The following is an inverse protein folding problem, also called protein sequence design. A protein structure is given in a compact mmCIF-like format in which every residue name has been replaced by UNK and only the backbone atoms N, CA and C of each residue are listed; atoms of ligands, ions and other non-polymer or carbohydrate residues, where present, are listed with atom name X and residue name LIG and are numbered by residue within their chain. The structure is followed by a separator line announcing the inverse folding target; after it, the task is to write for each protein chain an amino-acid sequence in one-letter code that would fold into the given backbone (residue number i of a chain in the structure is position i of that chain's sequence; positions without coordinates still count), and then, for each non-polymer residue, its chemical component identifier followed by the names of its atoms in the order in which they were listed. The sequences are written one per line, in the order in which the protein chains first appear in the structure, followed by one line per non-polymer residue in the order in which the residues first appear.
data_IF_444745897051
#
_entry.id   IF_444745897051
#
_cell.length_a   1.000
_cell.length_b   1.000
_cell.length_c   1.000
_cell.angle_alpha   90.00
_cell.angle_beta   90.00
_cell.angle_gamma   90.00
#
_symmetry.space_group_name_H-M   'P 1'
#
loop_
_entity.id
_entity.type
_entity.pdbx_description
1 polymer ?
#
# COMPACT_ATOMS: atom_id res chain seq x y z
N UNK A 1 -19.27 13.54 -8.21
CA UNK A 1 -18.96 11.83 -7.83
C UNK A 1 -17.74 11.90 -7.99
N UNK A 2 -16.62 11.97 -8.90
CA UNK A 2 -15.16 11.79 -9.03
C UNK A 2 -13.97 11.63 -7.42
N UNK A 3 -14.58 12.89 -6.86
CA UNK A 3 -14.43 13.19 -5.47
C UNK A 3 -14.16 12.09 -4.23
N UNK A 4 -15.31 11.84 -4.36
CA UNK A 4 -16.08 10.43 -3.59
C UNK A 4 -15.54 9.08 -3.70
N UNK A 5 -14.89 9.29 -5.41
CA UNK A 5 -14.83 7.85 -5.43
C UNK A 5 -13.13 7.89 -5.03
N UNK A 6 -12.54 9.03 -5.06
CA UNK A 6 -11.13 8.98 -4.57
C UNK A 6 -11.07 9.09 -2.96
N UNK A 7 -11.80 9.54 -2.29
CA UNK A 7 -12.02 9.49 -1.24
C UNK A 7 -12.35 7.96 -0.33
N UNK A 8 -13.00 7.30 -0.87
CA UNK A 8 -13.60 5.98 -0.77
C UNK A 8 -12.73 5.15 -1.05
N UNK A 9 -11.80 5.34 -1.88
CA UNK A 9 -10.88 4.73 -2.50
C UNK A 9 -9.62 4.82 -1.24
N UNK A 10 -9.19 5.83 -1.16
CA UNK A 10 -8.41 6.33 0.11
C UNK A 10 -8.23 5.52 1.07
N UNK A 11 -9.75 5.79 1.70
CA UNK A 11 -9.77 5.23 2.70
C UNK A 11 -9.94 3.53 3.06
N UNK A 12 -10.10 3.00 1.94
CA UNK A 12 -10.19 1.49 1.28
C UNK A 12 -8.66 0.95 1.58
N UNK A 13 -7.89 2.05 1.35
CA UNK A 13 -6.66 1.60 0.74
C UNK A 13 -5.64 2.08 2.10
N UNK A 14 -5.86 3.04 3.08
CA UNK A 14 -5.62 3.39 4.28
C UNK A 14 -6.25 2.09 5.36
N UNK A 15 -7.33 1.81 5.27
CA UNK A 15 -8.01 0.19 6.18
C UNK A 15 -7.15 -1.23 5.28
N UNK A 16 -7.05 -1.12 4.12
CA UNK A 16 -5.95 -2.46 4.06
C UNK A 16 -4.47 -2.67 4.42
N UNK A 17 -4.01 -1.50 4.41
CA UNK A 17 -2.82 -1.21 4.99
C UNK A 17 -2.60 -1.29 6.56
N UNK A 18 -4.04 -0.62 7.01
CA UNK A 18 -3.72 -0.74 9.10
C UNK A 18 -3.98 -2.42 8.62
N UNK A 19 -4.69 -2.95 7.76
CA UNK A 19 -4.85 -4.54 8.57
C UNK A 19 -3.60 -5.42 7.78
N UNK A 20 -2.96 -4.65 6.78
CA UNK A 20 -1.41 -5.58 6.68
C UNK A 20 -0.58 -5.59 7.45
N UNK A 21 -0.12 -4.23 7.94
CA UNK A 21 0.52 -3.66 9.21
C UNK A 21 0.64 -4.57 10.41
N UNK A 22 -0.76 -4.44 10.96
CA UNK A 22 -1.64 -5.40 12.24
C UNK A 22 -1.33 -7.08 11.98
N UNK A 23 -1.10 -7.33 11.02
CA UNK A 23 -1.20 -8.68 10.61
C UNK A 23 0.20 -9.13 10.45
N UNK A 24 1.53 -8.31 9.99
CA UNK A 24 2.68 -8.91 10.15
C UNK A 24 3.10 -8.22 11.30
N UNK A 25 2.67 -7.56 12.58
CA UNK A 25 2.80 -7.31 13.65
C UNK A 25 2.66 -8.11 14.76
N UNK A 26 1.94 -9.12 13.95
CA UNK A 26 1.74 -10.49 14.74
C UNK A 26 3.04 -11.23 14.69
N UNK A 27 3.60 -11.53 13.23
CA UNK A 27 4.90 -12.02 13.45
C UNK A 27 6.16 -11.37 14.30
N UNK A 28 6.03 -10.42 14.96
CA UNK A 28 6.75 -9.72 15.16
C UNK A 28 7.44 -10.27 16.77
N UNK A 29 8.90 -11.41 16.89
CA UNK A 29 9.00 -12.27 17.85
C UNK A 29 10.31 -13.63 16.96
N UNK A 30 10.51 -13.68 15.42
CA UNK A 30 11.29 -14.46 14.65
C UNK A 30 10.24 -15.74 14.14
N UNK A 31 8.84 -15.76 15.02
CA UNK A 31 8.06 -16.79 14.48
C UNK A 31 7.39 -16.34 12.96
N UNK A 32 7.36 -17.31 12.11
CA UNK A 32 7.01 -16.58 10.65
C UNK A 32 5.74 -16.67 10.33
N UNK A 33 5.02 -15.90 9.63
CA UNK A 33 3.76 -15.40 9.35
C UNK A 33 2.64 -16.80 8.85
N UNK A 34 2.06 -17.41 9.92
CA UNK A 34 1.31 -18.59 10.06
C UNK A 34 -0.20 -18.79 10.14
N UNK A 35 -0.94 -19.52 9.47
CA UNK A 35 -2.35 -19.87 10.22
C UNK A 35 -3.18 -18.81 9.82
N UNK A 36 -4.40 -18.01 10.62
CA UNK A 36 -4.91 -17.03 10.13
C UNK A 36 -4.41 -15.68 9.62
N UNK A 37 -3.71 -15.53 10.66
CA UNK A 37 -2.81 -14.07 10.09
C UNK A 37 -2.49 -13.58 8.58
N UNK A 38 -1.78 -15.13 8.69
CA UNK A 38 -1.72 -15.12 7.23
C UNK A 38 -2.72 -15.06 6.06
N UNK A 39 -3.59 -15.60 6.21
CA UNK A 39 -4.74 -15.79 5.30
C UNK A 39 -5.40 -14.78 5.12
N UNK A 40 -5.37 -13.47 6.42
CA UNK A 40 -5.88 -12.40 6.61
C UNK A 40 -4.99 -11.52 5.45
N UNK A 41 -3.57 -11.54 5.88
CA UNK A 41 -2.45 -10.98 5.48
C UNK A 41 -2.63 -11.11 3.81
N UNK A 42 -2.74 -12.06 3.01
CA UNK A 42 -3.16 -12.93 1.80
C UNK A 42 -4.14 -12.09 1.28
N UNK A 43 -5.50 -12.06 2.12
CA UNK A 43 -6.63 -11.72 1.38
C UNK A 43 -6.68 -10.20 1.44
N UNK A 44 -6.45 -9.17 2.11
CA UNK A 44 -5.87 -8.21 2.36
C UNK A 44 -4.77 -7.42 1.43
N UNK A 45 -4.10 -8.49 1.08
CA UNK A 45 -2.90 -8.08 -0.17
C UNK A 45 -3.93 -8.67 -1.91
N UNK A 46 -4.60 -9.36 -1.43
CA UNK A 46 -5.14 -9.34 -2.83
C UNK A 46 -6.01 -8.39 -3.09
N UNK A 47 -6.94 -7.62 -2.32
CA UNK A 47 -7.61 -6.11 -2.14
C UNK A 47 -6.67 -5.21 -2.78
N UNK A 48 -5.38 -5.30 -2.32
CA UNK A 48 -4.23 -3.95 -2.38
C UNK A 48 -4.00 -3.83 -4.03
N UNK A 49 -3.43 -5.14 -4.35
CA UNK A 49 -3.47 -5.18 -5.70
C UNK A 49 -4.34 -4.63 -7.06
N UNK A 50 -5.61 -4.93 -6.93
CA UNK A 50 -6.50 -3.99 -7.03
C UNK A 50 -6.62 -2.72 -6.55
N UNK A 51 -6.48 -1.91 -5.36
CA UNK A 51 -7.37 -0.87 -5.05
C UNK A 51 -6.26 -0.05 -5.33
N UNK A 52 -5.00 -0.04 -5.15
CA UNK A 52 -3.99 0.69 -5.27
C UNK A 52 -3.99 1.42 -6.59
N UNK A 53 -3.55 0.21 -7.94
CA UNK A 53 -3.71 0.56 -9.06
C UNK A 53 -5.04 2.04 -9.69
N UNK A 54 -6.46 1.59 -8.85
CA UNK A 54 -7.51 2.00 -9.41
C UNK A 54 -7.04 3.46 -9.04
N UNK A 55 -6.88 3.18 -7.15
CA UNK A 55 -6.91 4.63 -6.45
C UNK A 55 -5.97 5.31 -7.32
N UNK A 56 -4.62 4.61 -7.99
CA UNK A 56 -3.24 5.85 -8.76
C UNK A 56 -3.92 6.55 -9.93
N UNK A 57 -4.58 5.96 -10.23
CA UNK A 57 -5.28 6.21 -12.16
C UNK A 57 -6.25 7.03 -11.90
N UNK A 58 -7.09 7.46 -10.92
CA UNK A 58 -8.08 8.25 -10.66
C UNK A 58 -7.33 9.13 -10.22
N UNK A 59 -6.40 9.13 -9.16
CA UNK A 59 -5.67 10.12 -8.37
C UNK A 59 -4.72 10.92 -9.40
N UNK A 60 -4.37 10.38 -10.75
CA UNK A 60 -3.33 11.03 -11.61
C UNK A 60 -4.93 11.41 -12.81
N UNK A 61 -5.81 11.35 -13.08
CA UNK A 61 -7.02 12.07 -13.36
C UNK A 61 -7.06 13.02 -12.59
N UNK A 62 -7.15 13.28 -11.66
CA UNK A 62 -7.69 14.52 -10.59
C UNK A 62 -6.29 15.21 -10.78
N UNK A 63 -5.42 15.03 -10.38
CA UNK A 63 -4.45 15.68 -10.41
C UNK A 63 -3.67 16.70 -11.81
N UNK A 64 -3.84 15.72 -13.16
CA UNK A 64 -4.55 16.77 -14.59
C UNK A 64 -5.15 17.77 -14.33
N UNK A 65 -5.77 18.06 -14.09
CA UNK A 65 -6.72 19.11 -13.56
C UNK A 65 -6.61 19.89 -12.33
N UNK A 66 -5.87 19.55 -11.50
CA UNK A 66 -5.72 20.77 -10.31
C UNK A 66 -4.31 20.80 -9.85
N UNK A 67 -3.83 22.24 -10.17
CA UNK A 67 -2.62 22.81 -10.01
C UNK A 67 -1.72 22.20 -8.91
N UNK A 68 0.05 21.65 -9.45
CA UNK A 68 -0.02 21.13 -8.18
C UNK A 68 1.33 21.86 -7.03
N UNK A 69 0.37 22.20 -6.22
CA UNK A 69 1.11 22.68 -5.33
C UNK A 69 1.46 21.15 -4.07
N UNK A 70 2.46 21.08 -3.66
CA UNK A 70 3.12 20.69 -2.98
C UNK A 70 2.19 20.54 -1.67
N UNK A 71 1.54 19.31 -1.51
CA UNK A 71 0.47 19.36 -0.45
C UNK A 71 1.18 17.93 -0.14
N UNK A 72 0.92 17.66 1.62
CA UNK A 72 1.56 16.45 2.19
C UNK A 72 0.18 15.47 1.63
N UNK A 73 -0.58 15.50 0.86
CA UNK A 73 -1.42 14.74 0.52
C UNK A 73 -0.57 14.03 -0.54
N UNK A 74 -0.07 14.93 -1.63
CA UNK A 74 0.62 14.28 -2.82
C UNK A 74 1.98 13.80 -2.15
N UNK A 75 2.44 14.17 -1.19
CA UNK A 75 3.64 13.24 -0.97
C UNK A 75 3.02 11.69 -0.50
N UNK A 76 1.94 11.95 0.56
CA UNK A 76 1.54 10.56 0.97
C UNK A 76 0.91 9.71 -0.45
N UNK A 77 0.42 10.58 -1.14
CA UNK A 77 0.12 9.76 -2.58
C UNK A 77 1.07 8.76 -3.32
N UNK A 78 2.00 9.69 -3.92
CA UNK A 78 3.12 9.36 -4.37
C UNK A 78 3.60 8.59 -3.78
N UNK A 79 4.27 8.11 -1.95
CA UNK A 79 4.94 7.71 -1.87
C UNK A 79 3.85 6.27 -1.67
N UNK A 80 2.72 6.50 -1.20
CA UNK A 80 1.52 4.98 -1.52
C UNK A 80 1.88 4.12 -2.81
N UNK A 81 2.03 5.16 -3.94
CA UNK A 81 2.06 4.16 -5.53
C UNK A 81 3.79 3.75 -5.65
N UNK A 82 4.24 4.37 -5.01
CA UNK A 82 6.15 4.32 -5.20
C UNK A 82 6.55 2.98 -4.29
N UNK A 83 5.83 3.21 -2.91
CA UNK A 83 6.17 2.03 -2.50
C UNK A 83 5.20 0.59 -2.04
N UNK A 84 3.93 0.82 -2.90
CA UNK A 84 2.73 0.28 -2.90
C UNK A 84 3.28 -0.62 -4.16
N UNK A 85 3.39 -0.24 -5.55
CA UNK A 85 4.11 -1.29 -6.39
C UNK A 85 4.91 -2.02 -6.37
N UNK A 86 6.50 -1.66 -5.85
CA UNK A 86 7.43 -2.62 -5.08
C UNK A 86 6.36 -3.59 -4.62
N UNK A 87 6.24 -3.58 -3.18
CA UNK A 87 5.11 -4.33 -2.78
C UNK A 87 4.43 -5.45 -3.22
N UNK A 88 3.72 -4.75 -4.06
CA UNK A 88 3.12 -5.91 -5.21
C UNK A 88 4.09 -6.69 -6.04
N UNK A 89 4.77 -6.35 -6.42
CA UNK A 89 5.62 -6.97 -7.52
C UNK A 89 6.40 -7.99 -6.88
N UNK A 90 7.04 -7.74 -5.96
CA UNK A 90 7.69 -8.66 -4.83
C UNK A 90 7.07 -9.96 -4.33
N UNK A 91 5.96 -9.77 -4.36
CA UNK A 91 4.78 -10.75 -3.58
C UNK A 91 4.74 -11.32 -5.40
N UNK A 92 4.37 -10.79 -6.24
CA UNK A 92 4.32 -11.86 -8.01
C UNK A 92 5.52 -12.62 -8.27
N UNK A 93 6.76 -12.37 -8.01
CA UNK A 93 7.83 -12.65 -8.40
C UNK A 93 8.16 -13.81 -7.18
N UNK A 94 7.46 -13.91 -5.91
CA UNK A 94 8.27 -15.12 -5.32
C UNK A 94 7.46 -16.00 -5.69
N UNK A 95 5.76 -15.81 -6.26
CA UNK A 95 4.66 -17.05 -6.52
C UNK A 95 5.42 -17.30 -8.28
N UNK A 96 6.65 -16.68 -9.22
CA UNK A 96 7.09 -17.12 -10.15
C UNK A 96 8.02 -18.04 -9.76
N UNK A 97 8.21 -19.65 -10.74
CA UNK A 97 8.79 -20.45 -10.19
C UNK A 97 10.38 -20.73 -10.90
N UNK A 98 11.05 -19.30 -10.55
CA UNK A 98 11.87 -19.11 -11.14
C UNK A 98 13.22 -18.64 -10.19
N UNK A 99 12.65 -18.66 -8.86
CA UNK A 99 13.61 -17.95 -7.92
C UNK A 99 14.20 -19.10 -7.21
N UNK A 100 15.54 -18.42 -6.74
CA UNK A 100 16.22 -19.74 -5.78
C UNK A 100 16.08 -19.42 -4.59
N UNK A 101 16.32 -20.67 -3.33
CA UNK A 101 15.86 -20.21 -1.78
C UNK A 101 16.57 -18.56 -1.48
N UNK A 102 17.85 -18.25 -2.19
CA UNK A 102 18.31 -17.23 -1.87
C UNK A 102 17.43 -15.53 -2.39
N UNK A 103 17.20 -15.87 -3.42
CA UNK A 103 16.51 -14.79 -4.34
C UNK A 103 14.88 -14.73 -3.28
N UNK A 104 14.25 -15.73 -2.88
CA UNK A 104 13.41 -15.60 -2.37
C UNK A 104 13.57 -15.25 -0.86
N UNK A 105 14.49 -15.43 0.04
CA UNK A 105 15.08 -14.83 0.74
C UNK A 105 15.31 -13.21 0.71
N UNK A 106 15.61 -12.26 -0.31
CA UNK A 106 15.64 -11.46 -0.60
C UNK A 106 14.80 -10.69 -0.84
N UNK A 107 13.98 -11.58 -1.95
CA UNK A 107 12.58 -11.02 -2.30
C UNK A 107 11.63 -10.46 -1.04
N UNK A 108 11.48 -11.52 0.19
CA UNK A 108 10.78 -11.45 0.70
C UNK A 108 11.20 -10.22 2.09
N UNK A 109 12.59 -9.48 1.78
CA UNK A 109 13.49 -8.87 2.58
C UNK A 109 12.65 -7.34 1.84
N UNK A 110 12.91 -7.22 0.72
CA UNK A 110 12.53 -6.23 0.13
C UNK A 110 11.01 -5.98 0.49
N UNK A 111 9.81 -7.01 0.36
CA UNK A 111 8.63 -6.68 0.12
C UNK A 111 8.62 -6.40 1.82
N UNK A 112 9.62 -6.79 2.79
CA UNK A 112 9.39 -6.14 3.75
C UNK A 112 9.46 -4.60 3.81
N UNK A 113 10.26 -4.31 3.87
CA UNK A 113 10.67 -2.95 3.39
C UNK A 113 10.16 -2.01 2.74
N UNK A 114 9.84 -2.62 1.99
CA UNK A 114 8.45 -1.70 1.13
C UNK A 114 6.96 -1.72 1.86
N UNK A 115 6.57 -2.49 2.53
CA UNK A 115 5.46 -2.84 3.10
C UNK A 115 5.66 -1.88 4.31
N UNK A 116 6.48 -1.38 4.97
CA UNK A 116 7.21 -0.46 6.39
C UNK A 116 6.79 0.93 5.60
N UNK A 117 7.41 1.34 4.57
CA UNK A 117 7.69 2.31 3.42
C UNK A 117 6.27 3.36 2.98
N UNK A 118 5.54 1.77 2.66
CA UNK A 118 4.24 1.72 2.58
C UNK A 118 2.89 2.32 3.50
N UNK A 119 3.33 1.71 4.69
CA UNK A 119 2.81 2.13 5.91
C UNK A 119 3.42 3.31 6.56
N UNK A 120 3.78 3.87 6.12
CA UNK A 120 4.75 5.69 6.42
C UNK A 120 4.11 6.45 5.26
N UNK A 121 4.03 5.91 3.95
CA UNK A 121 3.37 7.34 3.26
C UNK A 121 2.06 6.53 3.19
N UNK A 122 1.49 6.05 3.86
CA UNK A 122 -0.20 5.81 4.48
C UNK A 122 -0.48 6.78 5.72
N UNK A 123 0.53 6.59 6.20
CA UNK A 123 0.16 7.97 7.81
C UNK A 123 -0.17 9.11 6.82
N UNK A 124 1.32 9.64 5.94
CA UNK A 124 1.54 11.24 5.69
C UNK A 124 0.23 11.11 4.49
N UNK A 125 -0.79 10.12 3.80
CA UNK A 125 -1.61 9.99 3.24
C UNK A 125 -2.88 10.40 4.46
N UNK A 126 -2.93 10.22 4.95
CA UNK A 126 -4.07 10.64 6.22
C UNK A 126 -3.77 11.43 6.83
N UNK A 127 -2.75 12.32 7.01
CA UNK A 127 -2.57 13.28 7.27
C UNK A 127 -2.74 14.65 6.38
N UNK A 128 -2.23 14.04 5.31
CA UNK A 128 -3.10 15.09 4.46
C UNK A 128 -4.36 15.35 3.68
N UNK A 129 -4.39 14.29 3.66
CA UNK A 129 -6.34 14.14 4.20
C UNK A 129 -6.90 15.03 5.03
N UNK A 130 -6.51 14.90 6.66
CA UNK A 130 -7.47 15.30 7.40
C UNK A 130 -6.86 16.89 7.10
N UNK A 131 -5.56 17.63 7.06
CA UNK A 131 -5.10 18.90 6.41
C UNK A 131 -6.23 19.66 5.27
N UNK A 132 -6.55 18.51 4.17
CA UNK A 132 -7.22 19.22 3.17
C UNK A 132 -8.66 19.95 3.72
N UNK A 133 -8.93 20.67 4.10
CA UNK A 133 -9.72 21.69 4.32
C UNK A 133 -11.14 21.20 3.48
N UNK A 134 -11.88 20.56 3.57
CA UNK A 134 -13.26 20.50 3.11
C UNK A 134 -13.65 22.20 2.36
N UNK A 135 -12.94 22.13 1.49
CA UNK A 135 -13.53 23.79 0.72
C UNK A 135 -14.45 22.98 -0.71
#
# INVERSE_FOLDING_TARGET
MMLWIERALAMLLVGLVVVLTATTAVSWGGHGMSGLPLLIHMGASGALVFTLPVYAIIGLIGFSRRHLRASMYNIGFWGSVAFGLPTIATVFLCMLPIASTDTMHQLVSWHAWAGYALTIAAVVLVIGLLRRKVA
#
